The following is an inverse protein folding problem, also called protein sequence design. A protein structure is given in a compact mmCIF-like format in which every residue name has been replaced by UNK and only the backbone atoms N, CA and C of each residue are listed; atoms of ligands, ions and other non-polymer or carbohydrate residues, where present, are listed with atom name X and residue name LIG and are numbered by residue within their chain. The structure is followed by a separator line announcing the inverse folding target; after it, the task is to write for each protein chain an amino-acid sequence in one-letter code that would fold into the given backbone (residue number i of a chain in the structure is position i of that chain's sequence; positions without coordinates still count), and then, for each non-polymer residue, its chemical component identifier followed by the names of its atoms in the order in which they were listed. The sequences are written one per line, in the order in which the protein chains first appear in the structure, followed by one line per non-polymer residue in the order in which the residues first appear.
data_IF_744334010346
#
_entry.id   IF_744334010346
#
_cell.length_a   1.000
_cell.length_b   1.000
_cell.length_c   1.000
_cell.angle_alpha   90.00
_cell.angle_beta   90.00
_cell.angle_gamma   90.00
#
_symmetry.space_group_name_H-M   'P 1'
#
loop_
_entity.id
_entity.type
_entity.pdbx_description
1 polymer ?
#
# COMPACT_ATOMS: atom_id res chain seq x y z
N UNK A 1 -2.27 14.16 -13.53
CA UNK A 1 -3.22 13.63 -12.66
C UNK A 1 -3.34 12.04 -12.90
N UNK A 2 -3.43 11.20 -11.81
CA UNK A 2 -4.09 10.01 -11.91
C UNK A 2 -5.45 9.90 -12.56
N UNK A 3 -5.84 8.81 -13.42
CA UNK A 3 -7.32 9.01 -14.14
C UNK A 3 -8.27 8.05 -12.76
N UNK A 4 -9.44 8.66 -12.58
CA UNK A 4 -10.25 7.55 -12.23
C UNK A 4 -11.02 6.29 -12.39
N UNK A 5 -11.01 5.63 -11.79
CA UNK A 5 -10.99 6.08 -10.01
C UNK A 5 -9.59 6.06 -9.32
N UNK A 6 -8.81 5.03 -9.61
CA UNK A 6 -7.30 5.22 -9.24
C UNK A 6 -6.96 6.75 -8.24
N UNK A 7 -7.14 7.42 -8.71
CA UNK A 7 -7.02 9.05 -7.79
C UNK A 7 -7.50 8.40 -6.46
N UNK A 8 -9.29 8.64 -6.61
CA UNK A 8 -10.23 8.26 -5.24
C UNK A 8 -9.56 7.16 -4.64
N UNK A 9 -9.13 6.07 -5.36
CA UNK A 9 -9.25 5.05 -4.38
C UNK A 9 -7.32 5.32 -3.43
N UNK A 10 -6.46 6.26 -4.07
CA UNK A 10 -5.47 6.14 -3.40
C UNK A 10 -5.69 7.53 -2.56
N UNK A 11 -6.62 8.04 -2.59
CA UNK A 11 -6.71 9.52 -1.72
C UNK A 11 -7.65 8.58 -0.45
N UNK A 12 -8.63 7.86 -0.82
CA UNK A 12 -9.11 7.46 0.62
C UNK A 12 -8.23 6.08 1.35
N UNK A 13 -7.27 5.87 0.40
CA UNK A 13 -6.22 4.64 1.17
C UNK A 13 -5.42 5.33 1.85
N UNK A 14 -4.68 6.64 1.56
CA UNK A 14 -3.57 7.89 2.30
C UNK A 14 -4.49 8.25 3.45
N UNK A 15 -5.92 8.09 3.84
CA UNK A 15 -6.85 8.87 4.87
C UNK A 15 -6.97 7.97 5.84
N UNK A 16 -6.23 6.51 5.80
CA UNK A 16 -6.86 5.46 6.41
C UNK A 16 -5.59 4.49 6.20
N UNK A 17 -5.43 3.23 5.81
CA UNK A 17 -4.33 2.28 5.91
C UNK A 17 -3.01 2.31 4.74
N UNK A 18 -2.82 3.56 4.44
CA UNK A 18 -1.82 3.83 3.32
C UNK A 18 -0.98 4.85 4.01
N UNK A 19 0.51 4.93 3.20
CA UNK A 19 1.10 5.95 3.61
C UNK A 19 1.72 6.46 2.26
N UNK A 20 2.97 7.31 1.54
CA UNK A 20 3.62 7.92 0.92
C UNK A 20 4.71 7.44 1.63
N UNK A 21 5.62 6.86 0.78
CA UNK A 21 7.27 6.61 1.14
C UNK A 21 7.96 6.84 -0.03
N UNK A 22 8.95 7.70 0.40
CA UNK A 22 10.14 8.62 -0.71
C UNK A 22 10.55 7.00 -0.96
N UNK A 23 11.21 6.42 -1.89
CA UNK A 23 11.56 5.63 -2.53
C UNK A 23 12.57 5.93 -3.83
N UNK A 24 13.60 6.64 -3.22
CA UNK A 24 14.73 6.80 -4.42
C UNK A 24 14.22 8.31 -4.76
N UNK A 25 14.38 8.60 -6.18
CA UNK A 25 13.62 10.14 -6.83
C UNK A 25 12.34 10.19 -6.37
N UNK A 26 11.17 9.60 -6.52
CA UNK A 26 9.81 9.29 -6.66
C UNK A 26 9.45 8.86 -5.08
N UNK A 27 8.12 8.86 -4.67
CA UNK A 27 7.16 8.29 -3.95
C UNK A 27 6.56 7.55 -4.53
N UNK A 28 6.76 6.02 -3.47
CA UNK A 28 5.54 5.02 -3.68
C UNK A 28 4.22 5.22 -2.62
N UNK A 29 3.09 4.51 -3.05
CA UNK A 29 2.13 4.04 -1.81
C UNK A 29 2.36 2.80 -1.13
N UNK A 30 2.12 3.09 -0.38
CA UNK A 30 2.50 1.66 0.84
C UNK A 30 1.52 1.70 1.16
N UNK A 31 0.05 0.47 1.40
CA UNK A 31 -0.67 -0.36 1.99
C UNK A 31 -0.19 -1.39 2.77
N UNK A 32 -0.67 -1.17 4.44
CA UNK A 32 -0.15 -1.95 5.11
C UNK A 32 -1.28 -2.23 6.00
N UNK A 33 -2.06 -3.26 5.91
CA UNK A 33 -2.99 -4.08 6.85
C UNK A 33 -2.65 -5.36 7.39
N UNK A 34 -3.41 -5.32 8.51
CA UNK A 34 -3.57 -6.81 9.48
C UNK A 34 -3.46 -7.93 8.59
N UNK A 35 -3.52 -9.09 8.77
CA UNK A 35 -3.38 -9.92 7.27
C UNK A 35 -4.89 -10.47 7.57
N UNK A 36 -6.06 -9.93 8.67
CA UNK A 36 -6.94 -10.45 8.24
C UNK A 36 -7.70 -9.38 6.96
N UNK A 37 -7.37 -8.57 6.80
CA UNK A 37 -7.40 -8.05 5.71
C UNK A 37 -7.00 -8.35 4.17
N UNK A 38 -6.45 -9.11 3.54
CA UNK A 38 -5.86 -9.69 3.19
C UNK A 38 -6.94 -9.11 1.35
N UNK A 39 -8.14 -9.69 1.89
CA UNK A 39 -8.93 -9.89 0.29
C UNK A 39 -8.92 -8.25 0.18
N UNK A 40 -9.47 -7.49 1.10
CA UNK A 40 -9.39 -6.08 1.01
C UNK A 40 -7.96 -5.03 0.23
N UNK A 41 -6.74 -5.72 0.61
CA UNK A 41 -5.69 -5.74 0.26
C UNK A 41 -5.63 -5.96 -1.62
N UNK A 42 -6.24 -7.10 -1.71
CA UNK A 42 -6.27 -7.60 -3.33
C UNK A 42 -7.52 -6.88 -3.69
N UNK A 43 -8.52 -6.38 -3.24
CA UNK A 43 -9.23 -5.56 -3.69
C UNK A 43 -8.77 -4.39 -4.05
N UNK A 44 -8.03 -3.76 -3.20
CA UNK A 44 -7.02 -2.52 -3.79
C UNK A 44 -6.17 -2.46 -4.94
N UNK A 45 -5.56 -4.11 -4.74
CA UNK A 45 -4.73 -4.37 -5.72
C UNK A 45 -5.31 -4.27 -7.39
N UNK A 46 -6.24 -5.00 -7.59
CA UNK A 46 -7.79 -4.89 -8.57
C UNK A 46 -7.34 -3.54 -8.84
N UNK A 47 -7.48 -2.82 -8.35
CA UNK A 47 -8.00 -0.91 -8.79
C UNK A 47 -6.93 -0.28 -8.86
N UNK A 48 -5.77 -0.64 -8.27
CA UNK A 48 -4.19 -0.01 -8.22
C UNK A 48 -3.25 -1.36 -9.38
N UNK A 49 -3.23 -1.73 -9.87
CA UNK A 49 -2.34 -3.04 -10.48
C UNK A 49 -2.19 -1.83 -11.39
N UNK A 50 -2.60 -0.71 -11.98
CA UNK A 50 -2.04 0.20 -13.51
C UNK A 50 -0.41 0.67 -12.90
N UNK A 51 -0.27 0.82 -11.45
CA UNK A 51 0.39 1.08 -11.09
C UNK A 51 1.49 0.67 -9.99
N UNK A 52 0.84 -1.09 -9.78
CA UNK A 52 1.25 -1.84 -8.62
C UNK A 52 2.65 -2.05 -9.14
N UNK A 53 3.25 -2.48 -7.86
CA UNK A 53 5.33 -2.85 -7.91
C UNK A 53 4.78 -4.69 -8.26
N UNK A 54 4.15 -4.76 -6.93
CA UNK A 54 3.31 -6.41 -7.12
C UNK A 54 2.39 -6.88 -6.96
N UNK A 55 1.94 -7.90 -6.82
CA UNK A 55 0.85 -8.45 -6.22
C UNK A 55 0.46 -8.31 -4.72
N UNK A 56 -0.46 -8.05 -3.86
CA UNK A 56 0.09 -8.06 -2.48
C UNK A 56 0.22 -9.23 -1.87
N UNK A 57 1.22 -9.36 -0.54
CA UNK A 57 2.03 -10.05 0.17
C UNK A 57 2.07 -10.16 1.69
N UNK A 58 2.05 -11.27 2.13
CA UNK A 58 2.11 -11.49 3.42
C UNK A 58 3.42 -11.40 3.55
N UNK A 59 3.60 -9.68 5.11
CA UNK A 59 4.74 -10.22 5.67
C UNK A 59 4.53 -9.84 7.60
N UNK A 60 6.05 -10.28 7.66
CA UNK A 60 5.74 -10.16 9.53
C UNK A 60 6.65 -8.62 9.80
N UNK A 61 5.95 -8.23 10.62
CA UNK A 61 6.41 -6.87 10.94
C UNK A 61 6.95 -7.36 12.62
N UNK A 62 7.86 -6.47 12.80
CA UNK A 62 8.22 -6.93 14.29
C UNK A 62 7.84 -5.79 15.30
N UNK A 63 7.07 -5.45 16.08
CA UNK A 63 7.05 -4.78 16.67
C UNK A 63 7.73 -4.28 18.37
N UNK A 64 8.41 -3.61 18.19
CA UNK A 64 10.08 -3.91 19.23
C UNK A 64 9.14 -2.68 20.29
N UNK A 65 7.96 -2.47 20.57
CA UNK A 65 7.39 -1.64 21.66
C UNK A 65 7.17 -2.72 23.11
N UNK A 66 6.41 -3.72 22.18
CA UNK A 66 5.58 -4.72 22.62
C UNK A 66 6.27 -5.93 22.92
N UNK A 67 8.01 -6.56 21.74
CA UNK A 67 8.59 -7.76 21.61
C UNK A 67 7.97 -8.46 21.13
N UNK A 68 6.87 -8.25 20.00
CA UNK A 68 5.82 -9.36 19.33
C UNK A 68 6.12 -9.05 17.83
N UNK A 69 5.62 -10.62 17.22
CA UNK A 69 5.23 -10.40 15.80
C UNK A 69 4.32 -10.32 15.02
N UNK A 70 3.95 -9.55 14.50
CA UNK A 70 2.15 -9.41 13.74
C UNK A 70 2.41 -9.74 12.37
N UNK A 71 1.88 -10.54 11.46
CA UNK A 71 1.03 -11.12 10.16
C UNK A 71 0.66 -9.71 9.48
N UNK A 72 1.06 -9.08 8.62
CA UNK A 72 0.31 -8.22 7.80
C UNK A 72 0.18 -8.68 6.46
N UNK A 73 -0.92 -7.89 5.74
CA UNK A 73 -1.28 -7.62 4.35
C UNK A 73 -0.46 -6.42 3.59
N UNK A 74 0.96 -6.62 2.42
CA UNK A 74 1.23 -5.30 1.79
C UNK A 74 0.60 -5.25 0.71
N UNK A 75 0.72 -4.07 0.38
CA UNK A 75 0.89 -4.04 -1.37
C UNK A 75 1.98 -3.13 -1.55
N UNK A 76 2.93 -2.37 -2.52
CA UNK A 76 3.52 -1.74 -2.58
C UNK A 76 3.43 -0.98 -4.28
N UNK A 77 3.37 0.31 -4.49
CA UNK A 77 3.18 0.74 -5.76
C UNK A 77 4.75 0.99 -6.78
N UNK A 78 4.72 1.23 -7.95
CA UNK A 78 5.86 1.68 -8.03
C UNK A 78 6.55 3.26 -7.73
N UNK A 79 7.20 3.51 -8.09
CA UNK A 79 7.71 4.82 -7.54
C UNK A 79 7.49 6.17 -8.76
N UNK A 80 6.37 6.71 -8.79
CA UNK A 80 6.09 7.75 -9.95
C UNK A 80 6.14 9.24 -9.20
N UNK A 81 6.11 10.09 -10.33
CA UNK A 81 6.00 11.80 -10.56
C UNK A 81 4.71 11.58 -9.69
N UNK A 82 3.51 11.36 -9.98
CA UNK A 82 2.68 11.77 -10.02
C UNK A 82 1.91 11.43 -7.97
N UNK A 83 2.98 10.54 -7.41
CA UNK A 83 2.27 10.61 -6.12
C UNK A 83 3.59 11.17 -5.39
N UNK A 84 4.17 12.48 -5.79
CA UNK A 84 5.21 13.60 -5.24
C UNK A 84 4.90 14.67 -4.67
#
# INVERSE_FOLDING_TARGET
MLPEPLHSVIIGSLLGDACLERNGRWWRLRIDHKEEAFAYVEWKYQKLQPIAAAPPRRVVVWDRRVGRSYKHARLDTRSIPELS
#
